data_IF_277068095609
#
_entry.id   IF_277068095609
#
_cell.length_a   1.000
_cell.length_b   1.000
_cell.length_c   1.000
_cell.angle_alpha   90.00
_cell.angle_beta   90.00
_cell.angle_gamma   90.00
#
_symmetry.space_group_name_H-M   'P 1'
#
loop_
_entity.id
_entity.type
_entity.pdbx_description
1 polymer ?
#
# COMPACT_ATOMS: atom_id res chain seq x y z
N UNK A 1 -21.37 -14.06 1.68
CA UNK A 1 -19.95 -14.71 0.99
C UNK A 1 -20.93 -15.78 -0.15
N UNK A 2 -20.70 -15.10 -1.60
CA UNK A 2 -21.48 -16.08 -2.59
C UNK A 2 -19.92 -16.83 -2.89
N UNK A 3 -20.42 -18.45 -3.20
CA UNK A 3 -19.73 -19.32 -3.40
C UNK A 3 -20.02 -20.26 -5.11
N UNK A 4 -19.03 -20.03 -5.87
CA UNK A 4 -19.11 -20.98 -7.57
C UNK A 4 -18.84 -22.16 -6.99
N UNK A 5 -19.40 -23.33 -7.48
CA UNK A 5 -19.26 -24.66 -7.40
C UNK A 5 -18.79 -25.12 -8.56
N UNK A 6 -17.92 -25.87 -8.90
CA UNK A 6 -17.54 -26.53 -10.31
C UNK A 6 -17.24 -28.43 -9.82
N UNK A 7 -17.76 -29.30 -10.24
CA UNK A 7 -17.16 -30.47 -10.30
C UNK A 7 -16.38 -31.03 -11.94
N UNK A 8 -15.87 -30.93 -12.13
CA UNK A 8 -14.85 -31.58 -13.52
C UNK A 8 -15.10 -33.31 -12.90
N UNK A 9 -15.09 -33.99 -13.74
CA UNK A 9 -15.28 -35.28 -13.89
C UNK A 9 -14.28 -35.84 -15.08
N UNK A 10 -13.25 -36.98 -14.71
CA UNK A 10 -12.40 -37.02 -15.72
C UNK A 10 -11.80 -38.58 -15.63
N UNK A 11 -11.49 -39.36 -16.64
CA UNK A 11 -11.55 -41.25 -16.57
C UNK A 11 -10.45 -41.21 -16.21
N UNK A 12 -9.78 -42.08 -15.28
CA UNK A 12 -9.12 -42.87 -14.71
C UNK A 12 -8.45 -43.97 -15.31
N UNK A 13 -7.20 -44.49 -15.44
CA UNK A 13 -7.23 -46.07 -15.13
C UNK A 13 -8.11 -47.38 -14.54
N UNK A 14 -8.43 -46.40 -13.43
CA UNK A 14 -9.18 -47.41 -12.50
C UNK A 14 -11.12 -47.04 -12.95
N UNK A 15 -11.73 -46.25 -13.33
CA UNK A 15 -12.80 -45.37 -13.02
C UNK A 15 -12.89 -43.92 -13.33
N UNK A 16 -13.73 -43.49 -13.40
CA UNK A 16 -14.07 -41.68 -12.90
C UNK A 16 -13.48 -41.23 -11.71
N UNK A 17 -12.92 -39.95 -11.46
CA UNK A 17 -12.09 -39.33 -10.90
C UNK A 17 -13.13 -38.03 -10.74
N UNK A 18 -13.28 -37.55 -9.79
CA UNK A 18 -13.74 -36.35 -9.49
C UNK A 18 -13.18 -35.20 -8.58
N UNK A 19 -13.05 -33.84 -9.38
CA UNK A 19 -12.52 -32.94 -8.49
C UNK A 19 -13.47 -31.84 -8.37
N UNK A 20 -13.95 -31.44 -7.34
CA UNK A 20 -14.90 -30.20 -6.83
C UNK A 20 -13.86 -28.53 -6.45
N UNK A 21 -14.38 -27.75 -7.56
CA UNK A 21 -13.52 -26.45 -6.77
C UNK A 21 -14.79 -25.50 -6.35
N UNK A 22 -14.23 -24.78 -5.86
CA UNK A 22 -14.99 -23.55 -5.60
C UNK A 22 -14.26 -22.04 -5.54
N UNK A 23 -14.96 -21.39 -5.96
CA UNK A 23 -14.02 -20.01 -5.60
C UNK A 23 -15.00 -19.05 -4.91
N UNK A 24 -14.52 -18.34 -3.99
CA UNK A 24 -15.48 -17.29 -3.44
C UNK A 24 -14.59 -16.13 -3.10
N UNK A 25 -15.17 -15.36 -2.94
CA UNK A 25 -15.13 -13.89 -2.84
C UNK A 25 -14.31 -13.60 -1.26
N UNK A 26 -13.15 -13.65 -0.69
CA UNK A 26 -12.94 -12.69 0.58
C UNK A 26 -13.49 -11.35 0.68
N UNK A 27 -14.63 -11.60 1.67
CA UNK A 27 -15.06 -9.73 2.00
C UNK A 27 -14.85 -9.85 3.08
N UNK A 28 -13.55 -8.28 3.17
CA UNK A 28 -12.98 -7.89 4.64
C UNK A 28 -12.09 -8.78 5.47
N UNK A 29 -12.48 -8.56 7.03
CA UNK A 29 -11.29 -8.84 7.81
C UNK A 29 -10.00 -8.10 7.70
N UNK A 30 -10.10 -6.94 7.29
CA UNK A 30 -8.93 -6.04 7.43
C UNK A 30 -9.00 -5.00 8.56
N UNK A 31 -8.02 -5.05 9.66
CA UNK A 31 -7.40 -3.59 10.37
C UNK A 31 -6.36 -3.22 10.44
N UNK A 32 -6.68 -2.15 10.44
CA UNK A 32 -5.34 -0.69 10.26
C UNK A 32 -5.10 -0.48 12.21
N UNK A 33 -3.42 -0.48 11.99
CA UNK A 33 -3.22 0.32 13.07
C UNK A 33 -2.15 1.18 12.31
N UNK A 34 -1.70 2.23 12.56
CA UNK A 34 -0.82 2.92 12.93
C UNK A 34 0.36 1.99 11.67
N UNK A 35 0.78 1.35 12.37
CA UNK A 35 2.24 0.35 11.78
C UNK A 35 2.14 -1.41 11.40
N UNK A 36 0.79 -1.69 11.77
CA UNK A 36 0.54 -2.81 11.23
C UNK A 36 -0.94 -2.91 10.19
N UNK A 37 -0.86 -4.20 9.11
CA UNK A 37 -1.94 -4.40 8.70
C UNK A 37 -2.33 -5.31 9.44
N UNK A 38 -3.12 -5.95 9.66
CA UNK A 38 -3.98 -7.06 9.97
C UNK A 38 -5.32 -8.14 9.45
N UNK A 39 -5.05 -9.09 8.97
CA UNK A 39 -5.97 -9.54 7.69
C UNK A 39 -6.72 -10.92 8.34
N UNK A 40 -7.66 -10.81 9.02
CA UNK A 40 -8.65 -11.85 9.83
C UNK A 40 -9.32 -13.01 8.85
N UNK A 41 -8.60 -13.98 8.59
CA UNK A 41 -9.70 -14.79 7.77
C UNK A 41 -10.33 -15.73 8.60
N UNK A 42 -11.20 -16.15 8.31
CA UNK A 42 -12.23 -17.60 9.10
C UNK A 42 -11.74 -18.51 9.16
N UNK A 43 -11.10 -19.18 10.28
CA UNK A 43 -10.19 -20.30 10.32
C UNK A 43 -11.39 -21.34 9.60
N UNK A 44 -12.85 -21.59 9.76
CA UNK A 44 -13.93 -22.25 9.10
C UNK A 44 -14.32 -21.70 8.38
N UNK A 45 -14.36 -21.96 6.90
CA UNK A 45 -14.49 -21.57 5.31
C UNK A 45 -15.95 -22.87 5.30
N UNK A 46 -17.25 -21.95 5.97
CA UNK A 46 -18.94 -22.65 5.22
C UNK A 46 -19.43 -22.19 4.20
N UNK A 47 -19.44 -22.21 3.15
CA UNK A 47 -19.72 -24.19 3.35
C UNK A 47 -18.63 -24.75 2.45
N UNK A 48 -17.52 -24.29 2.18
CA UNK A 48 -16.37 -25.20 1.62
C UNK A 48 -15.69 -26.33 2.42
N UNK A 49 -16.50 -26.19 3.85
CA UNK A 49 -16.40 -27.33 4.40
C UNK A 49 -17.06 -27.50 5.77
N UNK A 50 -17.87 -28.81 5.75
CA UNK A 50 -18.42 -29.22 6.53
C UNK A 50 -18.21 -30.13 7.74
N UNK A 51 -18.53 -29.92 9.17
CA UNK A 51 -17.88 -30.87 9.64
C UNK A 51 -16.37 -30.85 10.57
N UNK A 52 -15.95 -31.77 10.87
CA UNK A 52 -14.75 -31.70 11.43
C UNK A 52 -13.47 -31.89 10.59
N UNK A 53 -12.52 -30.75 11.03
CA UNK A 53 -11.54 -30.72 10.27
C UNK A 53 -10.33 -30.42 11.04
N UNK A 54 -8.96 -30.52 10.10
CA UNK A 54 -7.45 -30.29 10.61
C UNK A 54 -7.07 -29.43 9.65
N UNK A 55 -6.18 -28.52 10.39
CA UNK A 55 -5.38 -27.82 9.10
C UNK A 55 -4.26 -28.79 9.11
N UNK A 56 -3.37 -28.91 8.44
CA UNK A 56 -2.57 -29.71 8.13
C UNK A 56 -1.22 -28.67 7.44
N UNK A 57 -1.62 -27.61 6.36
CA UNK A 57 -0.42 -26.80 5.97
C UNK A 57 -1.15 -25.29 6.16
N UNK A 58 -0.32 -24.52 5.99
CA UNK A 58 -0.59 -23.03 6.62
C UNK A 58 0.68 -22.68 5.82
N UNK A 59 0.52 -21.62 4.68
CA UNK A 59 1.76 -20.32 4.25
C UNK A 59 1.03 -18.83 4.04
N UNK A 60 1.30 -18.25 4.05
CA UNK A 60 1.83 -16.83 4.00
C UNK A 60 2.54 -17.03 2.42
N UNK A 61 2.17 -15.90 1.61
CA UNK A 61 2.74 -15.77 0.60
C UNK A 61 2.45 -14.13 0.14
N UNK A 62 3.16 -13.50 -0.85
CA UNK A 62 2.79 -11.73 -1.75
C UNK A 62 2.78 -12.21 -2.93
N UNK A 63 2.11 -11.41 -3.31
CA UNK A 63 2.27 -11.31 -5.09
C UNK A 63 1.90 -13.23 -5.45
N UNK A 64 1.13 -13.55 -4.79
CA UNK A 64 0.85 -14.99 -5.80
C UNK A 64 2.13 -16.22 -4.92
N UNK A 65 3.09 -15.84 -4.51
CA UNK A 65 4.00 -16.49 -3.72
C UNK A 65 4.59 -16.46 -2.36
N UNK A 66 4.43 -18.37 -1.93
CA UNK A 66 4.78 -18.42 -0.79
C UNK A 66 6.02 -18.11 -0.57
N UNK A 67 6.50 -17.51 1.08
CA UNK A 67 7.11 -16.82 1.59
C UNK A 67 7.73 -17.89 2.75
N UNK A 68 8.69 -17.72 2.51
CA UNK A 68 9.59 -18.93 3.88
C UNK A 68 9.70 -18.25 4.84
N UNK A 69 9.88 -19.12 6.22
CA UNK A 69 10.18 -18.10 7.69
C UNK A 69 11.06 -17.42 7.45
N UNK A 70 12.50 -17.56 6.99
CA UNK A 70 13.30 -16.63 6.88
C UNK A 70 13.01 -14.97 6.56
N UNK A 71 12.08 -15.72 5.19
CA UNK A 71 11.89 -13.90 4.68
C UNK A 71 10.65 -13.66 5.18
N UNK A 72 9.71 -14.36 5.94
CA UNK A 72 9.05 -13.59 6.81
C UNK A 72 9.42 -13.34 7.93
N UNK A 73 10.39 -13.58 8.85
CA UNK A 73 11.20 -12.87 10.10
C UNK A 73 11.98 -11.66 9.45
N UNK A 74 12.62 -11.80 8.14
CA UNK A 74 13.14 -10.46 7.75
C UNK A 74 12.26 -9.44 7.40
N UNK A 75 11.00 -9.68 7.27
CA UNK A 75 10.26 -8.73 7.12
C UNK A 75 9.21 -8.39 8.04
N UNK A 76 9.69 -8.72 8.92
CA UNK A 76 8.46 -8.89 9.99
C UNK A 76 7.21 -9.19 10.07
N UNK A 77 6.48 -10.34 9.04
CA UNK A 77 5.36 -10.83 8.71
C UNK A 77 5.00 -11.71 9.58
N UNK A 78 3.74 -12.07 10.02
CA UNK A 78 3.20 -12.94 10.82
C UNK A 78 2.15 -13.58 10.53
N UNK A 79 1.98 -15.21 10.52
CA UNK A 79 0.82 -15.98 10.38
C UNK A 79 0.81 -16.52 11.88
N UNK A 80 -0.16 -16.70 11.90
CA UNK A 80 -0.86 -16.94 13.22
C UNK A 80 -2.56 -17.61 13.18
N UNK A 81 -3.01 -18.26 14.60
CA UNK A 81 -4.10 -18.92 14.29
C UNK A 81 -4.90 -18.55 15.81
N UNK A 82 -5.95 -17.79 16.00
CA UNK A 82 -6.70 -18.04 17.15
C UNK A 82 -7.54 -19.05 17.32
N UNK A 83 -8.60 -18.95 17.69
CA UNK A 83 -10.08 -20.15 17.41
C UNK A 83 -10.28 -20.11 16.38
N UNK A 84 -11.10 -18.96 16.36
CA UNK A 84 -11.83 -18.56 14.91
C UNK A 84 -10.96 -18.00 13.84
N UNK A 85 -9.88 -17.69 13.65
CA UNK A 85 -9.16 -16.75 12.70
C UNK A 85 -8.05 -17.25 12.16
N UNK A 86 -7.52 -17.17 11.14
CA UNK A 86 -6.21 -17.53 10.99
C UNK A 86 -5.45 -15.65 10.58
N UNK A 87 -4.97 -15.37 11.79
CA UNK A 87 -4.28 -13.95 11.48
C UNK A 87 -3.10 -13.56 10.50
N UNK A 88 -2.76 -13.22 9.28
CA UNK A 88 -1.87 -12.12 8.72
C UNK A 88 -1.54 -11.07 9.63
N UNK A 89 -0.56 -10.44 9.46
CA UNK A 89 0.02 -9.20 10.19
C UNK A 89 1.52 -9.18 9.14
N UNK A 90 1.26 -7.40 8.64
CA UNK A 90 1.96 -6.62 7.71
C UNK A 90 1.99 -5.65 8.03
N UNK A 91 3.55 -5.21 8.34
CA UNK A 91 4.44 -3.94 8.73
C UNK A 91 3.66 -2.91 7.54
N UNK A 92 3.35 -1.71 7.88
CA UNK A 92 2.89 -0.91 6.62
C UNK A 92 4.13 -0.36 6.44
N UNK A 93 4.41 -0.40 5.46
CA UNK A 93 5.37 0.45 4.27
C UNK A 93 6.32 -0.90 4.12
N UNK A 94 6.16 -1.84 4.45
CA UNK A 94 6.57 -3.35 3.95
C UNK A 94 7.47 -3.75 2.78
N UNK A 95 8.58 -3.79 2.38
CA UNK A 95 8.94 -3.98 0.72
C UNK A 95 8.35 -4.79 -0.29
N UNK A 96 7.43 -5.37 0.22
CA UNK A 96 6.29 -5.81 -0.59
C UNK A 96 5.40 -5.10 -1.24
N UNK A 97 4.89 -3.87 -0.97
CA UNK A 97 3.77 -3.12 -0.95
C UNK A 97 4.35 -1.75 -1.50
N UNK A 98 3.26 -0.95 -2.09
CA UNK A 98 3.63 0.52 -2.75
C UNK A 98 3.20 1.68 -1.87
N UNK A 99 3.62 2.81 -1.80
CA UNK A 99 3.16 4.03 -1.20
C UNK A 99 2.30 4.72 -2.65
N UNK A 100 1.32 5.51 -2.32
CA UNK A 100 0.56 5.96 -3.29
C UNK A 100 -0.17 7.60 -2.74
N UNK A 101 0.48 8.64 -3.13
CA UNK A 101 0.03 9.54 -3.04
C UNK A 101 -1.38 10.44 -3.31
N UNK A 102 -1.82 11.03 -2.30
CA UNK A 102 -2.96 11.97 -2.42
C UNK A 102 -3.38 13.28 -1.75
N UNK A 103 -4.74 14.21 -2.49
CA UNK A 103 -4.53 15.18 -1.63
C UNK A 103 -6.27 15.97 -1.49
N UNK A 104 -6.98 14.96 -0.86
CA UNK A 104 -7.90 15.43 -0.65
C UNK A 104 -8.19 16.38 0.15
N UNK A 105 -9.25 17.42 -0.37
CA UNK A 105 -8.98 19.09 0.27
C UNK A 105 -7.70 19.92 0.36
N UNK A 106 -7.03 19.30 -0.72
CA UNK A 106 -5.48 20.53 -0.56
C UNK A 106 -4.23 19.79 -0.12
N UNK A 107 -5.08 18.83 1.08
CA UNK A 107 -4.03 18.10 2.08
C UNK A 107 -3.29 16.81 1.40
N UNK A 108 -2.04 16.68 1.55
CA UNK A 108 -1.42 15.78 1.27
C UNK A 108 -1.42 14.52 2.46
N UNK A 109 -1.90 13.76 1.37
CA UNK A 109 -1.93 11.83 2.26
C UNK A 109 -1.45 11.00 1.35
N UNK A 110 -1.10 9.96 2.14
CA UNK A 110 -0.40 8.86 1.60
C UNK A 110 -1.68 7.34 1.91
N UNK A 111 -1.00 6.38 0.59
CA UNK A 111 -2.17 5.37 1.04
C UNK A 111 -0.91 4.10 1.15
N UNK A 112 -0.93 2.98 1.74
CA UNK A 112 0.07 2.17 1.27
C UNK A 112 -0.63 0.86 0.72
N UNK A 113 -0.31 -0.02 -0.27
CA UNK A 113 -0.91 -0.76 -1.02
C UNK A 113 -0.06 -2.31 -1.09
N UNK A 114 -1.15 -3.16 -0.45
CA UNK A 114 -0.05 -4.63 -0.18
C UNK A 114 -1.16 -6.25 -0.79
N UNK A 115 -0.44 -6.91 -1.21
CA UNK A 115 -1.59 -8.14 -1.73
C UNK A 115 -0.55 -9.14 -1.03
N UNK A 116 -1.45 -9.28 -0.20
CA UNK A 116 -0.96 -10.89 0.89
C UNK A 116 -1.73 -11.88 -0.25
N UNK A 117 -1.22 -13.10 0.62
CA UNK A 117 -1.35 -14.66 -0.03
C UNK A 117 -1.87 -15.25 1.09
N UNK A 118 -2.96 -15.95 1.65
CA UNK A 118 -3.06 -16.93 2.42
C UNK A 118 -3.26 -18.68 1.26
N UNK A 119 -2.45 -19.58 1.81
CA UNK A 119 -2.65 -20.76 1.29
C UNK A 119 -3.07 -21.63 2.42
N UNK A 120 -4.11 -22.49 2.67
CA UNK A 120 -4.17 -23.57 3.60
C UNK A 120 -4.68 -24.86 2.92
N UNK A 121 -4.35 -26.19 3.64
CA UNK A 121 -4.90 -27.18 3.30
C UNK A 121 -5.55 -27.76 4.47
N UNK A 122 -6.73 -27.89 4.50
CA UNK A 122 -6.96 -29.07 5.60
C UNK A 122 -8.03 -30.24 4.88
N UNK A 123 -8.07 -30.94 5.79
CA UNK A 123 -8.11 -32.41 6.33
C UNK A 123 -9.46 -32.87 7.08
N UNK A 124 -10.29 -33.03 6.37
CA UNK A 124 -11.50 -33.77 6.84
C UNK A 124 -11.51 -35.43 7.23
N UNK A 125 -12.76 -35.94 7.10
CA UNK A 125 -12.42 -37.64 7.38
C UNK A 125 -12.48 -38.48 5.87
N UNK A 126 -12.69 -37.54 4.92
CA UNK A 126 -13.00 -38.25 3.02
C UNK A 126 -12.01 -37.18 2.27
N UNK A 127 -11.69 -36.28 2.69
CA UNK A 127 -11.45 -35.03 1.68
C UNK A 127 -10.25 -34.23 1.73
N UNK A 128 -8.86 -33.70 1.02
CA UNK A 128 -8.10 -32.77 1.65
C UNK A 128 -8.57 -31.78 0.28
N UNK A 129 -9.13 -30.35 1.57
CA UNK A 129 -9.10 -29.25 0.66
C UNK A 129 -8.51 -28.26 0.68
N UNK A 130 -7.92 -27.49 -0.59
CA UNK A 130 -6.87 -26.62 -0.61
C UNK A 130 -7.54 -25.12 -0.84
N UNK A 131 -7.06 -24.56 -0.16
CA UNK A 131 -7.94 -22.59 -0.74
C UNK A 131 -6.53 -22.16 -0.51
N UNK A 132 -6.32 -21.13 -1.73
CA UNK A 132 -5.33 -19.94 -1.80
C UNK A 132 -6.40 -19.26 -2.48
N UNK A 133 -5.96 -18.17 -1.38
CA UNK A 133 -6.93 -16.31 -1.15
C UNK A 133 -5.43 -15.51 -1.61
N UNK A 134 -6.03 -14.55 -2.77
CA UNK A 134 -5.20 -13.48 -2.56
C UNK A 134 -6.07 -12.07 -2.13
N UNK A 135 -5.35 -11.39 -1.63
CA UNK A 135 -6.29 -10.20 -0.97
C UNK A 135 -5.84 -9.16 -1.24
N UNK A 136 -5.69 -7.97 -2.14
CA UNK A 136 -5.17 -6.10 -2.08
C UNK A 136 -6.01 -5.61 -1.32
N UNK A 137 -5.35 -5.58 -0.28
CA UNK A 137 -5.19 -3.87 0.74
C UNK A 137 -4.65 -3.12 0.46
N UNK A 138 -5.46 -2.16 0.87
CA UNK A 138 -5.48 -0.59 1.03
C UNK A 138 -5.05 0.11 2.35
N UNK A 139 -4.18 0.41 2.90
CA UNK A 139 -4.60 1.35 3.90
C UNK A 139 -5.56 2.57 3.74
N UNK A 140 -6.09 2.71 4.87
CA UNK A 140 -6.94 4.21 4.78
C UNK A 140 -6.22 5.58 4.21
N UNK A 141 -6.36 6.79 4.30
CA UNK A 141 -5.44 8.15 3.90
C UNK A 141 -5.00 8.03 5.21
N UNK A 142 -3.38 7.93 4.93
CA UNK A 142 -3.05 9.44 6.09
C UNK A 142 -2.26 10.27 6.25
N UNK A 143 -2.49 11.24 6.43
CA UNK A 143 -2.28 12.55 7.06
C UNK A 143 -0.72 12.65 6.69
N UNK A 144 0.17 13.47 5.49
CA UNK A 144 1.34 13.27 5.54
C UNK A 144 1.70 14.77 5.19
N UNK A 145 1.56 15.49 6.12
CA UNK A 145 1.93 17.51 5.90
C UNK A 145 3.17 17.61 5.52
N UNK A 146 3.48 17.75 4.53
CA UNK A 146 5.27 18.06 3.90
C UNK A 146 5.55 19.27 4.90
N UNK A 147 7.05 19.06 4.97
CA UNK A 147 8.03 19.75 5.89
C UNK A 147 7.90 21.30 4.99
N UNK A 148 8.38 22.38 5.65
CA UNK A 148 8.61 23.30 4.87
C UNK A 148 10.01 23.74 5.54
N UNK A 149 11.07 24.13 4.85
CA UNK A 149 12.33 24.64 5.16
C UNK A 149 12.47 26.05 5.08
N UNK A 150 12.63 27.38 5.49
CA UNK A 150 12.95 28.47 5.12
C UNK A 150 15.18 28.79 5.08
N UNK A 151 15.34 28.74 3.67
CA UNK A 151 16.72 28.56 3.93
C UNK A 151 17.09 30.49 3.17
N UNK A 152 16.11 30.80 3.68
CA UNK A 152 16.43 32.42 3.02
C UNK A 152 17.75 33.61 3.87
N UNK A 153 18.89 33.83 3.26
CA UNK A 153 19.43 35.14 3.26
C UNK A 153 19.23 35.85 2.76
N UNK A 154 18.95 36.79 4.11
CA UNK A 154 18.67 38.06 3.33
C UNK A 154 20.08 39.18 2.71
N UNK A 155 20.66 38.91 3.03
CA UNK A 155 22.12 39.32 2.53
C UNK A 155 22.38 39.08 1.05
N UNK A 156 21.51 37.65 0.50
CA UNK A 156 21.26 37.07 -0.74
C UNK A 156 20.29 37.52 -1.66
N UNK A 157 19.41 38.65 -0.76
CA UNK A 157 17.98 39.03 -1.31
C UNK A 157 17.20 38.01 -1.86
N UNK A 158 16.86 37.42 -1.72
CA UNK A 158 16.79 35.96 -2.42
C UNK A 158 15.76 34.95 -1.87
N UNK A 159 13.98 34.83 -1.83
CA UNK A 159 13.45 33.99 -0.51
C UNK A 159 14.00 32.57 -1.31
N UNK A 160 14.54 31.81 -0.28
CA UNK A 160 14.99 30.34 -0.76
C UNK A 160 14.28 29.15 0.36
N UNK A 161 13.10 28.54 -0.20
CA UNK A 161 12.80 27.53 0.31
C UNK A 161 12.46 26.46 -0.18
N UNK A 162 12.45 25.07 0.43
CA UNK A 162 12.38 24.01 0.41
C UNK A 162 11.17 23.12 0.94
N UNK A 163 10.00 22.81 0.19
CA UNK A 163 9.15 21.94 0.50
C UNK A 163 9.24 20.59 0.49
N UNK A 164 8.81 19.66 1.32
CA UNK A 164 9.32 18.43 1.12
C UNK A 164 8.38 17.63 2.56
N UNK A 165 8.56 16.35 2.61
CA UNK A 165 8.75 15.25 1.73
C UNK A 165 8.27 15.07 0.68
N UNK A 166 7.69 14.46 -0.22
CA UNK A 166 6.98 13.83 -1.51
C UNK A 166 7.10 12.45 -1.58
N UNK A 167 6.89 11.59 -1.80
CA UNK A 167 6.79 10.25 -2.84
C UNK A 167 7.27 10.41 -3.79
N UNK A 168 7.63 9.66 -4.96
CA UNK A 168 8.37 9.78 -5.82
C UNK A 168 7.31 10.03 -7.30
N UNK A 169 6.00 9.82 -7.45
CA UNK A 169 4.41 10.12 -7.45
C UNK A 169 3.90 11.11 -7.45
N UNK A 170 4.29 12.21 -6.89
CA UNK A 170 3.93 13.71 -6.92
C UNK A 170 4.58 14.33 -7.81
N UNK A 171 3.81 15.52 -8.79
CA UNK A 171 4.95 16.56 -9.60
C UNK A 171 4.41 18.20 -9.33
N UNK A 172 5.44 18.64 -9.22
CA UNK A 172 4.82 19.72 -9.14
C UNK A 172 4.50 20.79 -10.78
N UNK A 173 3.80 21.22 -10.88
CA UNK A 173 2.79 21.71 -11.88
C UNK A 173 2.85 23.30 -11.80
N UNK A 174 2.19 24.29 -10.47
CA UNK A 174 1.98 25.30 -10.59
C UNK A 174 2.43 25.58 -9.05
N UNK A 175 2.56 26.77 -9.09
CA UNK A 175 2.80 27.65 -7.60
C UNK A 175 1.95 28.93 -7.50
N UNK A 176 0.91 28.88 -6.39
CA UNK A 176 0.36 30.20 -6.20
C UNK A 176 1.14 31.21 -5.23
N UNK A 177 1.37 32.56 -6.06
CA UNK A 177 1.90 33.72 -5.54
C UNK A 177 0.72 34.83 -5.56
N UNK A 178 1.27 35.81 -4.64
CA UNK A 178 0.64 37.00 -4.13
C UNK A 178 -0.39 37.73 -5.38
N UNK A 179 0.23 37.21 -6.41
CA UNK A 179 -0.36 38.00 -8.02
C UNK A 179 -0.90 36.80 -9.03
N UNK A 180 -1.08 35.84 -8.40
CA UNK A 180 -1.75 34.57 -9.66
C UNK A 180 -0.85 33.31 -9.36
N UNK A 181 -1.22 32.38 -10.63
CA UNK A 181 -0.70 31.09 -10.27
C UNK A 181 0.56 31.04 -11.72
N UNK A 182 1.08 30.45 -11.38
CA UNK A 182 2.38 30.09 -12.33
C UNK A 182 2.90 28.91 -12.88
N UNK A 183 3.35 28.31 -13.95
CA UNK A 183 3.61 27.32 -13.79
C UNK A 183 4.89 26.91 -13.53
N UNK A 184 5.59 26.13 -13.40
CA UNK A 184 7.38 25.60 -12.73
C UNK A 184 7.87 27.04 -14.67
N UNK A 185 7.35 25.96 -15.90
CA UNK A 185 8.11 27.20 -16.72
C UNK A 185 7.92 28.26 -17.05
N UNK A 186 6.79 29.36 -16.18
CA UNK A 186 6.44 30.45 -16.07
C UNK A 186 7.55 31.16 -15.30
N UNK A 187 7.99 30.30 -14.07
CA UNK A 187 8.77 30.96 -13.34
C UNK A 187 10.10 30.68 -13.48
N UNK A 188 10.32 29.81 -14.27
CA UNK A 188 12.06 29.98 -15.25
C UNK A 188 11.98 30.95 -15.85
N UNK A 189 11.08 31.38 -16.88
CA UNK A 189 10.87 32.55 -17.87
C UNK A 189 10.44 34.01 -16.72
N UNK A 190 9.85 33.92 -15.71
CA UNK A 190 10.60 34.94 -14.68
C UNK A 190 11.61 34.91 -13.93
N UNK A 191 12.56 34.13 -14.14
CA UNK A 191 14.01 33.96 -13.25
C UNK A 191 14.01 33.79 -12.81
N UNK A 192 12.65 32.86 -12.00
CA UNK A 192 12.82 31.88 -10.52
C UNK A 192 13.65 30.51 -10.57
N UNK A 193 14.25 30.30 -9.40
CA UNK A 193 14.84 28.72 -9.54
C UNK A 193 13.57 27.73 -8.73
N UNK A 194 13.27 26.53 -9.80
CA UNK A 194 12.62 25.53 -9.32
C UNK A 194 13.85 24.87 -9.32
N UNK A 195 13.53 23.48 -8.66
CA UNK A 195 14.38 22.39 -8.65
C UNK A 195 13.69 21.12 -7.86
N UNK A 196 13.70 20.47 -8.34
CA UNK A 196 13.46 18.92 -7.53
C UNK A 196 14.36 18.15 -7.40
N UNK A 197 14.76 17.71 -5.93
CA UNK A 197 15.24 17.00 -5.17
C UNK A 197 15.21 15.89 -5.00
N UNK A 198 16.16 14.80 -5.02
CA UNK A 198 15.94 13.27 -4.60
C UNK A 198 16.86 13.13 -3.48
N UNK A 199 16.22 12.37 -2.39
CA UNK A 199 16.49 12.03 -1.32
C UNK A 199 17.26 11.01 -0.78
N UNK A 200 17.59 10.32 -0.49
CA UNK A 200 18.51 8.98 -0.17
C UNK A 200 17.48 8.14 0.08
N UNK A 201 16.65 8.73 1.30
CA UNK A 201 15.28 8.14 2.01
C UNK A 201 14.44 7.42 0.86
N UNK A 202 14.90 7.68 -0.60
CA UNK A 202 13.51 7.99 -1.69
C UNK A 202 12.54 8.55 -1.64
N UNK A 203 12.28 9.73 -1.05
CA UNK A 203 11.44 11.01 -1.23
C UNK A 203 12.19 11.69 -1.68
N UNK A 204 11.26 12.70 -2.38
CA UNK A 204 11.32 13.95 -3.16
C UNK A 204 11.11 15.17 -2.14
N UNK A 205 11.71 16.50 -2.70
CA UNK A 205 11.50 17.63 -2.52
C UNK A 205 11.19 18.70 -3.55
N UNK A 206 10.96 19.69 -3.32
CA UNK A 206 10.99 21.20 -3.96
C UNK A 206 11.71 22.24 -3.44
N UNK A 207 12.30 23.05 -4.20
CA UNK A 207 12.88 23.97 -3.67
C UNK A 207 12.59 25.49 -4.68
N UNK A 208 12.23 26.29 -3.72
CA UNK A 208 12.08 27.22 -4.87
C UNK A 208 12.55 28.73 -4.35
N UNK A 209 13.56 29.28 -5.46
CA UNK A 209 13.96 30.68 -5.00
C UNK A 209 13.45 32.17 -5.94
N UNK A 210 13.26 32.87 -4.91
CA UNK A 210 12.70 34.22 -5.95
C UNK A 210 13.46 35.35 -5.12
N UNK A 211 13.68 36.08 -6.25
CA UNK A 211 14.38 37.53 -5.54
C UNK A 211 13.62 38.08 -4.96
N UNK A 212 13.88 39.14 -4.16
CA UNK A 212 13.27 39.95 -3.40
C UNK A 212 12.70 40.79 -3.94
N UNK A 213 13.07 41.51 -5.27
CA UNK A 213 12.36 42.59 -6.20
C UNK A 213 11.54 42.07 -7.55
N UNK A 214 11.41 41.20 -7.14
CA UNK A 214 10.11 40.34 -8.13
C UNK A 214 8.75 40.73 -8.06
N UNK A 215 8.12 40.72 -9.37
CA UNK A 215 6.67 41.42 -8.61
C UNK A 215 5.70 40.56 -7.60
N UNK A 216 6.30 39.37 -7.73
CA UNK A 216 5.40 38.40 -7.31
C UNK A 216 5.43 38.20 -5.39
N UNK A 217 6.41 39.05 -4.83
CA UNK A 217 6.96 39.50 -3.56
C UNK A 217 6.32 40.29 -3.10
N UNK A 218 5.39 40.44 -1.70
CA UNK A 218 4.62 41.41 -1.19
C UNK A 218 5.68 42.40 -0.64
N UNK A 219 5.74 43.49 -0.60
CA UNK A 219 6.67 44.86 -0.22
C UNK A 219 6.12 44.96 1.05
N UNK A 220 6.29 45.25 2.48
CA UNK A 220 5.90 46.01 2.89
C UNK A 220 6.47 47.11 3.26
N UNK A 221 5.23 47.93 2.95
CA UNK A 221 5.45 49.40 3.50
C UNK A 221 5.31 49.98 4.51
#
# INVERSE_FOLDING_TARGET
>A
MEVFRVSAYYKAPHGLNTVNWAAACPTGGVLFSENVISWHVPRRLTPLMDGSFKIVEMHMGINGQRLDKSQMATRGYTLSTTDFHIVVEIPVGSPDGYYKSHAPDYQYHTTYTVEPMLEVLWTDTKDDTRYKVLFPITTPLMPRPPSFQDNTVPEDRVFSVLLGTFLHDVELRNITFSTGVLTVEECHAKGFTVQEHSFPNGTKGFSLQVPFDADVVLKHV
#
